data_IF_408324369295
#
_entry.id   IF_408324369295
#
_cell.length_a   1.000
_cell.length_b   1.000
_cell.length_c   1.000
_cell.angle_alpha   90.00
_cell.angle_beta   90.00
_cell.angle_gamma   90.00
#
_symmetry.space_group_name_H-M   'P 1'
#
loop_
_entity.id
_entity.type
_entity.pdbx_description
1 polymer ?
#
# COMPACT_ATOMS: atom_id res chain seq x y z
N UNK A 1 -22.08 8.55 -25.31
CA UNK A 1 -22.23 8.43 -24.42
C UNK A 1 -22.42 6.84 -23.23
N UNK A 2 -23.41 6.33 -24.17
CA UNK A 2 -23.40 5.28 -23.60
C UNK A 2 -23.04 3.65 -23.42
N UNK A 3 -22.22 3.76 -24.56
CA UNK A 3 -21.36 2.60 -24.63
C UNK A 3 -20.48 2.71 -23.66
N UNK A 4 -19.36 3.70 -23.41
CA UNK A 4 -18.47 3.79 -22.41
C UNK A 4 -18.99 3.77 -21.27
N UNK A 5 -20.16 4.06 -20.71
CA UNK A 5 -20.77 3.88 -19.51
C UNK A 5 -20.78 2.57 -18.91
N UNK A 6 -21.58 1.99 -20.66
CA UNK A 6 -21.61 -0.46 -20.29
C UNK A 6 -20.40 -0.77 -20.53
N UNK A 7 -19.81 0.15 -20.60
CA UNK A 7 -18.12 -0.63 -20.56
C UNK A 7 -18.04 -0.43 -19.18
N UNK A 8 -17.59 0.59 -18.59
CA UNK A 8 -17.62 0.95 -16.87
C UNK A 8 -18.23 0.05 -15.83
N UNK A 9 -19.69 0.11 -16.48
CA UNK A 9 -20.23 -1.10 -15.46
C UNK A 9 -19.98 -2.25 -15.54
N UNK A 10 -19.84 -2.69 -16.92
CA UNK A 10 -19.19 -4.02 -17.07
C UNK A 10 -17.81 -4.82 -16.02
N UNK A 11 -17.06 -3.74 -16.08
CA UNK A 11 -15.84 -3.64 -15.56
C UNK A 11 -15.87 -3.48 -14.23
N UNK A 12 -16.55 -2.73 -13.22
CA UNK A 12 -17.34 -2.43 -12.29
C UNK A 12 -17.75 -3.90 -11.80
N UNK A 13 -18.88 -4.51 -12.49
CA UNK A 13 -19.36 -5.78 -11.93
C UNK A 13 -18.69 -6.65 -11.83
N UNK A 14 -16.85 -7.01 -12.59
CA UNK A 14 -16.12 -7.43 -12.64
C UNK A 14 -15.36 -7.96 -11.17
N UNK A 15 -15.35 -6.47 -10.59
CA UNK A 15 -14.16 -5.51 -9.61
C UNK A 15 -14.74 -5.89 -8.71
N UNK A 16 -15.71 -5.75 -8.34
CA UNK A 16 -16.45 -5.29 -7.37
C UNK A 16 -17.68 -6.41 -6.72
N UNK A 17 -17.57 -7.52 -7.68
CA UNK A 17 -17.97 -8.79 -7.51
C UNK A 17 -19.47 -9.15 -7.54
N UNK A 18 -20.36 -7.87 -8.27
CA UNK A 18 -21.98 -8.44 -8.60
C UNK A 18 -21.77 -9.54 -9.37
N UNK A 19 -21.25 -9.36 -10.59
CA UNK A 19 -21.61 -10.94 -11.72
C UNK A 19 -20.29 -12.16 -10.69
N UNK A 20 -19.92 -12.35 -10.21
CA UNK A 20 -18.81 -13.19 -9.74
C UNK A 20 -19.09 -13.81 -8.26
N UNK A 21 -20.21 -13.11 -7.75
CA UNK A 21 -20.21 -13.33 -6.16
C UNK A 21 -19.22 -13.34 -4.92
N UNK A 22 -18.19 -12.46 -5.72
CA UNK A 22 -16.75 -12.42 -4.57
C UNK A 22 -16.20 -10.83 -5.16
N UNK A 23 -15.93 -9.74 -4.78
CA UNK A 23 -14.90 -8.40 -4.89
C UNK A 23 -13.52 -8.98 -6.07
N UNK A 24 -13.38 -9.60 -6.72
CA UNK A 24 -12.32 -10.02 -7.44
C UNK A 24 -10.48 -9.21 -7.15
N UNK A 25 -10.93 -7.97 -6.28
CA UNK A 25 -9.75 -7.60 -6.02
C UNK A 25 -9.23 -7.65 -4.75
N UNK A 26 -10.19 -8.59 -3.84
CA UNK A 26 -9.88 -8.81 -2.32
C UNK A 26 -8.66 -9.74 -1.89
N UNK A 27 -9.23 -11.04 -3.41
CA UNK A 27 -8.57 -12.46 -3.56
C UNK A 27 -7.20 -12.24 -4.18
N UNK A 28 -7.30 -11.38 -5.01
CA UNK A 28 -6.43 -11.05 -5.94
C UNK A 28 -5.05 -10.21 -4.61
N UNK A 29 -5.48 -8.79 -4.33
CA UNK A 29 -4.65 -8.56 -3.24
C UNK A 29 -4.19 -9.24 -2.09
N UNK A 30 -4.98 -10.25 -1.70
CA UNK A 30 -4.60 -11.21 -0.06
C UNK A 30 -3.63 -12.03 -0.87
N UNK A 31 -4.07 -12.35 -1.86
CA UNK A 31 -2.96 -14.07 -2.48
C UNK A 31 -1.80 -13.13 -2.58
N UNK A 32 -1.16 -12.13 -3.35
CA UNK A 32 -0.18 -11.37 -3.29
C UNK A 32 0.57 -11.26 -2.12
N UNK A 33 -0.29 -10.59 -1.38
CA UNK A 33 -0.09 -10.12 -0.13
C UNK A 33 0.91 -11.68 0.89
N UNK A 34 -0.37 -12.40 0.98
CA UNK A 34 -0.10 -13.68 1.67
C UNK A 34 1.22 -14.56 0.48
N UNK A 35 1.38 -14.65 -0.37
CA UNK A 35 2.45 -14.75 -1.08
C UNK A 35 4.09 -14.29 -0.38
N UNK A 36 4.04 -13.11 -1.11
CA UNK A 36 5.00 -12.32 -0.35
C UNK A 36 5.20 -12.25 0.83
N UNK A 37 4.24 -12.61 1.96
CA UNK A 37 4.49 -12.59 3.44
C UNK A 37 5.45 -13.68 3.75
N UNK A 38 4.89 -14.90 3.34
CA UNK A 38 5.41 -16.25 3.59
C UNK A 38 6.97 -16.03 2.77
N UNK A 39 6.77 -15.82 1.50
CA UNK A 39 8.09 -15.92 1.01
C UNK A 39 9.42 -14.98 1.45
N UNK A 40 9.02 -13.94 2.09
CA UNK A 40 10.07 -13.26 2.90
C UNK A 40 10.13 -13.80 4.30
N UNK A 41 9.53 -14.64 4.82
CA UNK A 41 9.16 -15.13 6.20
C UNK A 41 9.30 -14.04 7.33
N UNK A 42 7.91 -13.82 6.78
CA UNK A 42 7.43 -12.55 7.90
C UNK A 42 8.31 -11.26 8.23
N UNK A 43 8.72 -11.03 6.80
CA UNK A 43 9.58 -9.84 6.96
C UNK A 43 9.26 -8.38 7.82
N UNK A 44 8.03 -8.37 6.94
CA UNK A 44 7.44 -7.01 8.08
C UNK A 44 7.81 -6.64 9.39
N UNK A 45 6.97 -8.04 9.87
CA UNK A 45 6.65 -8.17 11.32
C UNK A 45 7.62 -8.47 11.81
N UNK A 46 9.01 -9.07 11.50
CA UNK A 46 10.62 -9.49 12.08
C UNK A 46 10.86 -7.71 12.31
N UNK A 47 10.76 -6.85 11.05
CA UNK A 47 11.62 -5.49 10.66
C UNK A 47 10.98 -4.41 11.54
N UNK A 48 9.80 -4.28 11.83
CA UNK A 48 8.88 -3.32 11.99
C UNK A 48 9.20 -2.91 13.15
N UNK A 49 9.78 -3.37 14.25
CA UNK A 49 10.20 -2.26 15.56
C UNK A 49 11.58 -2.22 14.84
N UNK A 50 12.45 -2.67 14.21
CA UNK A 50 13.73 -2.05 14.03
C UNK A 50 13.57 -1.01 13.02
N UNK A 51 13.12 -0.73 12.51
CA UNK A 51 12.78 0.02 10.90
C UNK A 51 11.93 1.44 12.15
N UNK A 52 10.95 1.20 13.10
CA UNK A 52 10.37 2.13 13.63
C UNK A 52 11.67 2.81 14.54
N UNK A 53 12.84 2.22 15.30
CA UNK A 53 13.87 2.75 15.95
C UNK A 53 14.56 3.67 14.54
N UNK A 54 14.84 2.97 13.45
CA UNK A 54 15.55 3.73 12.54
C UNK A 54 15.20 4.93 12.11
N UNK A 55 13.56 5.26 12.12
CA UNK A 55 12.99 5.88 11.65
C UNK A 55 12.94 7.47 12.96
N UNK A 56 12.96 6.95 14.42
CA UNK A 56 13.17 7.96 15.48
C UNK A 56 14.25 8.39 15.84
N UNK A 57 15.61 7.63 14.52
CA UNK A 57 16.88 8.03 15.18
C UNK A 57 17.25 8.91 13.83
N UNK A 58 16.32 8.90 12.66
CA UNK A 58 16.41 9.44 11.37
C UNK A 58 15.35 10.50 11.23
N UNK A 59 15.20 10.90 12.65
CA UNK A 59 14.20 12.35 12.29
C UNK A 59 14.84 13.72 12.22
N UNK A 60 16.64 13.79 12.17
CA UNK A 60 17.14 14.60 11.64
C UNK A 60 17.54 14.52 10.38
N UNK A 61 17.73 15.00 9.88
CA UNK A 61 18.22 14.95 8.63
C UNK A 61 19.95 15.19 8.59
N UNK A 62 20.44 14.04 8.63
CA UNK A 62 21.84 14.22 8.19
C UNK A 62 22.84 14.74 7.23
N UNK A 63 23.01 16.13 7.12
CA UNK A 63 24.09 16.58 6.14
C UNK A 63 24.53 15.82 4.77
N UNK A 64 24.99 14.60 5.58
CA UNK A 64 25.71 13.76 4.60
C UNK A 64 24.94 12.59 3.93
N UNK A 65 23.63 12.17 4.25
CA UNK A 65 22.41 11.59 3.47
C UNK A 65 22.18 12.02 2.23
N UNK A 66 21.67 11.43 1.27
CA UNK A 66 21.22 11.84 -0.45
C UNK A 66 20.23 12.40 -0.78
N UNK A 67 19.40 12.44 0.54
CA UNK A 67 18.21 12.67 0.49
C UNK A 67 17.54 14.23 1.07
N UNK A 68 16.79 14.87 0.27
CA UNK A 68 16.20 16.20 0.40
C UNK A 68 15.39 16.22 1.77
N UNK A 69 14.89 15.16 2.13
CA UNK A 69 14.00 15.37 3.41
C UNK A 69 14.12 13.71 4.29
N UNK A 70 14.34 14.54 5.72
CA UNK A 70 14.57 13.11 6.29
C UNK A 70 13.51 11.50 6.28
N UNK A 71 13.88 10.73 6.65
CA UNK A 71 13.17 9.38 6.64
C UNK A 71 12.36 9.21 7.33
N UNK A 72 11.66 10.10 8.46
CA UNK A 72 10.36 10.35 9.31
C UNK A 72 9.55 11.26 7.93
N UNK A 73 9.95 12.24 7.82
CA UNK A 73 9.24 13.28 6.80
C UNK A 73 8.38 12.28 5.56
N UNK A 74 9.62 11.67 4.66
CA UNK A 74 9.48 11.01 3.95
C UNK A 74 7.85 9.93 4.29
N UNK A 75 8.09 9.35 5.53
CA UNK A 75 6.66 8.22 6.22
C UNK A 75 5.51 9.08 5.93
N UNK A 76 5.51 10.18 6.90
CA UNK A 76 4.47 11.21 7.15
C UNK A 76 3.84 11.24 5.74
N UNK A 77 4.72 12.14 4.81
CA UNK A 77 4.14 12.16 3.58
C UNK A 77 3.25 10.90 2.61
N UNK A 78 3.88 9.71 3.06
CA UNK A 78 3.03 8.86 2.03
C UNK A 78 2.37 8.21 3.07
N UNK A 79 2.22 8.26 4.46
CA UNK A 79 1.23 8.36 5.35
C UNK A 79 0.05 8.95 5.12
N UNK A 80 0.23 10.65 4.86
CA UNK A 80 -0.64 11.28 4.54
C UNK A 80 -1.51 11.13 2.72
N UNK A 81 -0.56 10.50 2.15
CA UNK A 81 -1.49 10.34 0.61
C UNK A 81 -2.01 9.59 1.19
N UNK A 82 -2.05 7.92 1.65
CA UNK A 82 -2.63 7.00 2.03
C UNK A 82 -3.90 7.34 3.08
N UNK A 83 -3.87 8.07 3.79
CA UNK A 83 -4.86 8.01 5.21
C UNK A 83 -5.64 9.57 4.69
N UNK A 84 -6.36 9.40 3.56
CA UNK A 84 -7.71 10.49 3.72
C UNK A 84 -8.41 10.20 4.06
N UNK A 85 -10.07 10.68 3.74
CA UNK A 85 -10.97 10.51 4.59
C UNK A 85 -12.11 9.33 3.29
N UNK A 86 -11.27 8.75 3.08
CA UNK A 86 -11.78 7.29 2.57
C UNK A 86 -12.57 7.74 1.08
#
# INVERSE_FOLDING_TARGET
>A
MDLINNLIDLINGILWGDRLGSPLLIPLLGLVGIYLTIGLYFLPWRKLIYATGLLWKGRRANLDESGDISPFQALMTALSATIGTG
#
